data_IF_146794674015
#
_entry.id   IF_146794674015
#
_cell.length_a   1.000
_cell.length_b   1.000
_cell.length_c   1.000
_cell.angle_alpha   90.00
_cell.angle_beta   90.00
_cell.angle_gamma   90.00
#
_symmetry.space_group_name_H-M   'P 1'
#
loop_
_entity.id
_entity.type
_entity.pdbx_description
1 polymer ?
#
# COMPACT_ATOMS: atom_id res chain seq x y z
N UNK A 1 -37.82 -19.34 28.10
CA UNK A 1 -36.58 -20.13 28.38
C UNK A 1 -37.51 -21.30 27.03
N UNK A 2 -37.20 -21.41 25.97
CA UNK A 2 -37.94 -22.42 25.32
C UNK A 2 -37.14 -23.54 25.36
N UNK A 3 -37.79 -24.80 25.31
CA UNK A 3 -37.07 -25.52 25.46
C UNK A 3 -36.74 -26.67 24.29
N UNK A 4 -35.49 -27.35 24.64
CA UNK A 4 -34.44 -27.90 23.28
C UNK A 4 -34.71 -29.46 23.71
N UNK A 5 -36.02 -29.71 22.81
CA UNK A 5 -36.21 -31.30 22.01
C UNK A 5 -37.26 -30.97 21.08
N UNK A 6 -37.42 -31.07 19.69
CA UNK A 6 -38.07 -31.37 19.18
C UNK A 6 -37.76 -30.81 17.57
N UNK A 7 -37.20 -31.55 16.77
CA UNK A 7 -37.07 -30.80 14.98
C UNK A 7 -35.79 -30.19 14.72
N UNK A 8 -34.32 -30.63 14.73
CA UNK A 8 -33.20 -29.43 14.62
C UNK A 8 -33.79 -28.90 13.14
N UNK A 9 -33.94 -27.52 13.25
CA UNK A 9 -34.58 -27.03 11.73
C UNK A 9 -33.10 -26.98 11.17
N UNK A 10 -32.68 -27.52 9.85
CA UNK A 10 -31.05 -27.68 9.64
C UNK A 10 -31.04 -25.93 8.98
N UNK A 11 -31.55 -25.32 9.17
CA UNK A 11 -31.63 -23.89 8.30
C UNK A 11 -30.47 -23.11 9.67
N UNK A 12 -28.85 -23.17 9.84
CA UNK A 12 -28.74 -22.25 10.53
C UNK A 12 -28.56 -21.12 10.42
N UNK A 13 -28.35 -20.71 8.74
CA UNK A 13 -28.78 -19.58 8.61
C UNK A 13 -29.79 -18.93 9.25
N UNK A 14 -31.22 -19.15 9.50
CA UNK A 14 -32.22 -18.25 9.49
C UNK A 14 -32.08 -18.60 11.59
N UNK A 15 -31.46 -20.06 11.75
CA UNK A 15 -31.53 -19.46 13.31
C UNK A 15 -30.55 -18.55 13.70
N UNK A 16 -29.34 -18.48 12.84
CA UNK A 16 -28.64 -17.04 12.94
C UNK A 16 -28.82 -15.48 13.06
N UNK A 17 -29.62 -15.60 12.27
CA UNK A 17 -30.65 -14.31 11.25
C UNK A 17 -31.64 -14.10 12.76
N UNK A 18 -32.20 -15.24 13.39
CA UNK A 18 -33.45 -14.69 14.41
C UNK A 18 -32.54 -14.50 15.81
N UNK A 19 -31.32 -15.25 16.43
CA UNK A 19 -30.27 -14.46 17.05
C UNK A 19 -30.26 -13.11 16.87
N UNK A 20 -29.55 -12.78 15.92
CA UNK A 20 -29.01 -11.34 15.87
C UNK A 20 -30.26 -10.46 15.50
N UNK A 21 -31.52 -10.42 14.70
CA UNK A 21 -32.30 -9.90 14.76
C UNK A 21 -33.57 -9.57 16.04
N UNK A 22 -33.18 -10.64 17.09
CA UNK A 22 -33.39 -10.65 18.22
C UNK A 22 -33.13 -9.65 19.15
N UNK A 23 -31.70 -9.17 19.16
CA UNK A 23 -31.37 -7.92 19.61
C UNK A 23 -30.44 -6.95 19.03
N UNK A 24 -30.43 -7.05 17.80
CA UNK A 24 -30.14 -6.10 16.81
C UNK A 24 -30.77 -5.35 15.72
N UNK A 25 -31.69 -4.15 15.67
CA UNK A 25 -32.13 -3.75 13.66
C UNK A 25 -30.89 -3.44 13.03
N UNK A 26 -31.23 -4.82 11.88
CA UNK A 26 -30.47 -4.34 10.53
C UNK A 26 -30.60 -3.93 9.61
N UNK A 27 -30.72 -3.06 8.64
CA UNK A 27 -30.57 -3.56 7.58
C UNK A 27 -30.16 -4.12 6.33
N UNK A 28 -30.67 -3.97 4.88
CA UNK A 28 -30.50 -5.37 4.38
C UNK A 28 -28.93 -6.09 4.17
N UNK A 29 -28.66 -4.25 3.38
CA UNK A 29 -27.16 -4.65 3.44
C UNK A 29 -25.68 -5.24 4.60
N UNK A 30 -26.60 -4.59 6.02
CA UNK A 30 -25.78 -4.90 7.22
C UNK A 30 -25.65 -6.52 7.66
N UNK A 31 -27.16 -7.05 7.74
CA UNK A 31 -27.72 -8.51 7.94
C UNK A 31 -26.80 -9.09 7.11
N UNK A 32 -26.80 -8.76 5.32
CA UNK A 32 -26.49 -9.62 4.81
C UNK A 32 -24.70 -9.67 4.67
N UNK A 33 -24.28 -8.76 5.09
CA UNK A 33 -22.52 -9.02 5.41
C UNK A 33 -22.35 -10.14 6.62
N UNK A 34 -23.18 -9.91 7.69
CA UNK A 34 -23.12 -11.24 8.36
C UNK A 34 -22.89 -12.85 7.40
N UNK A 35 -23.33 -12.51 6.50
CA UNK A 35 -23.63 -13.99 5.77
C UNK A 35 -22.87 -13.78 4.31
N UNK A 36 -22.03 -12.72 4.10
CA UNK A 36 -21.37 -12.45 2.68
C UNK A 36 -20.71 -13.11 2.03
N UNK A 37 -20.30 -14.01 2.90
CA UNK A 37 -18.87 -15.32 2.28
C UNK A 37 -19.68 -16.30 1.73
N UNK A 38 -21.08 -16.68 2.23
CA UNK A 38 -22.24 -17.39 1.28
C UNK A 38 -23.08 -17.10 0.10
N UNK A 39 -23.15 -17.92 -1.19
CA UNK A 39 -23.75 -17.22 -2.13
C UNK A 39 -23.05 -16.40 -2.84
N UNK A 40 -22.54 -16.88 -4.05
CA UNK A 40 -21.21 -15.91 -5.19
C UNK A 40 -21.71 -15.54 -5.62
N UNK A 41 -21.55 -14.13 -5.73
CA UNK A 41 -22.38 -13.12 -7.08
C UNK A 41 -23.11 -12.26 -6.40
N UNK A 42 -23.65 -12.35 -4.84
CA UNK A 42 -24.91 -11.85 -4.52
C UNK A 42 -24.24 -10.33 -3.42
N UNK A 43 -25.09 -8.88 -3.97
CA UNK A 43 -24.91 -8.50 -2.98
C UNK A 43 -25.26 -8.76 -1.61
N UNK A 44 -24.70 -7.29 -0.40
CA UNK A 44 -25.11 -8.06 0.82
C UNK A 44 -26.66 -7.37 1.02
N UNK A 45 -26.64 -6.36 0.35
CA UNK A 45 -28.41 -5.61 -0.17
C UNK A 45 -29.63 -6.84 -0.19
N UNK A 46 -29.26 -7.67 -1.55
CA UNK A 46 -29.78 -8.94 -1.94
C UNK A 46 -30.04 -10.32 -1.06
N UNK A 47 -28.57 -10.44 -0.39
CA UNK A 47 -28.58 -11.26 0.98
C UNK A 47 -29.48 -11.50 1.59
N UNK A 48 -29.28 -10.35 2.44
CA UNK A 48 -30.19 -9.48 3.95
C UNK A 48 -31.53 -9.81 3.61
N UNK A 49 -31.84 -8.78 2.05
CA UNK A 49 -33.57 -9.11 1.87
C UNK A 49 -34.12 -10.38 1.70
N UNK A 50 -33.25 -11.03 0.83
CA UNK A 50 -33.85 -12.81 0.96
C UNK A 50 -33.66 -13.31 2.27
N UNK A 51 -32.81 -12.95 3.43
CA UNK A 51 -32.72 -13.47 4.63
C UNK A 51 -34.03 -13.26 5.66
N UNK A 52 -34.52 -11.90 5.09
CA UNK A 52 -35.57 -11.52 6.16
C UNK A 52 -36.79 -11.93 5.82
N UNK A 53 -37.34 -11.86 3.98
CA UNK A 53 -38.21 -12.46 3.38
C UNK A 53 -38.19 -13.56 3.98
N UNK A 54 -37.16 -14.38 4.31
CA UNK A 54 -37.32 -16.28 4.28
C UNK A 54 -37.76 -16.46 5.72
N UNK A 55 -36.62 -15.61 6.83
CA UNK A 55 -36.65 -15.47 8.02
C UNK A 55 -38.24 -15.11 8.65
N UNK A 56 -38.86 -14.46 8.00
CA UNK A 56 -40.76 -13.66 7.62
C UNK A 56 -41.97 -14.77 7.79
N UNK A 57 -41.13 -15.41 6.62
CA UNK A 57 -42.16 -16.57 5.88
C UNK A 57 -42.07 -18.04 6.79
N UNK A 58 -40.82 -18.07 7.32
CA UNK A 58 -40.43 -19.41 8.40
C UNK A 58 -41.24 -19.18 9.69
N UNK A 59 -41.15 -17.89 10.01
CA UNK A 59 -41.76 -17.27 11.69
C UNK A 59 -44.00 -17.69 11.32
N UNK A 60 -44.06 -17.00 10.48
CA UNK A 60 -45.48 -16.77 9.50
C UNK A 60 -45.63 -18.23 9.80
N UNK A 61 -45.30 -19.20 9.19
CA UNK A 61 -45.46 -20.77 8.98
C UNK A 61 -45.43 -21.23 10.88
N UNK A 62 -44.56 -20.58 11.39
CA UNK A 62 -44.71 -21.47 12.84
C UNK A 62 -45.47 -20.88 13.75
N UNK A 63 -46.41 -19.56 13.15
CA UNK A 63 -47.56 -18.81 14.13
C UNK A 63 -48.95 -19.66 13.61
N UNK A 64 -48.96 -20.12 11.73
CA UNK A 64 -50.16 -20.75 11.26
C UNK A 64 -50.21 -22.38 11.99
N UNK A 65 -48.55 -22.89 12.02
CA UNK A 65 -48.68 -24.32 12.88
C UNK A 65 -48.89 -24.72 14.43
N UNK A 66 -49.49 -22.89 15.19
CA UNK A 66 -49.27 -23.23 16.29
C UNK A 66 -48.33 -23.66 17.29
N UNK A 67 -46.98 -23.25 16.37
CA UNK A 67 -45.40 -23.65 17.06
C UNK A 67 -45.19 -22.48 17.90
N UNK A 68 -45.53 -21.26 17.44
CA UNK A 68 -45.37 -20.42 18.23
C UNK A 68 -46.77 -19.54 18.96
N UNK A 69 -46.62 -19.81 20.09
CA UNK A 69 -47.67 -19.52 20.90
C UNK A 69 -48.04 -18.42 21.53
N UNK A 70 -46.77 -17.55 21.86
CA UNK A 70 -46.73 -16.20 22.33
C UNK A 70 -45.64 -15.46 21.44
N UNK A 71 -46.55 -14.86 20.62
CA UNK A 71 -46.39 -13.73 19.55
C UNK A 71 -45.91 -12.73 20.24
N UNK A 72 -45.72 -12.28 21.77
CA UNK A 72 -44.86 -11.46 21.89
C UNK A 72 -43.45 -11.51 21.54
N UNK A 73 -43.22 -13.04 22.56
CA UNK A 73 -41.69 -13.26 22.22
C UNK A 73 -41.20 -13.19 20.57
N UNK A 74 -41.40 -12.77 19.64
CA UNK A 74 -41.27 -12.39 18.58
C UNK A 74 -41.16 -11.13 18.31
N UNK A 75 -41.97 -10.06 18.81
CA UNK A 75 -42.32 -8.96 18.90
C UNK A 75 -40.88 -7.91 17.79
N UNK A 76 -39.89 -8.42 19.03
CA UNK A 76 -38.61 -7.36 18.93
C UNK A 76 -37.97 -8.09 16.90
N UNK A 77 -38.22 -9.40 16.89
CA UNK A 77 -37.56 -9.55 15.45
C UNK A 77 -38.41 -8.94 14.81
N UNK A 78 -39.57 -8.97 14.66
CA UNK A 78 -40.33 -8.21 13.49
C UNK A 78 -39.71 -6.67 13.36
N UNK A 79 -39.93 -6.07 14.48
CA UNK A 79 -39.60 -4.68 14.61
C UNK A 79 -38.13 -4.39 14.10
N UNK A 80 -37.51 -5.65 14.50
CA UNK A 80 -35.94 -5.25 13.90
C UNK A 80 -35.81 -5.80 12.14
N UNK A 81 -36.77 -6.81 11.68
CA UNK A 81 -36.56 -6.82 10.81
C UNK A 81 -37.04 -5.90 9.38
N UNK A 82 -37.96 -4.59 10.51
CA UNK A 82 -37.52 -3.21 9.61
C UNK A 82 -38.92 -2.98 8.50
N UNK A 83 -39.32 -2.07 7.95
CA UNK A 83 -40.22 -1.68 7.08
C UNK A 83 -41.18 -3.24 6.44
N UNK A 84 -40.17 -3.67 5.96
CA UNK A 84 -40.82 -5.42 5.19
C UNK A 84 -41.64 -6.01 6.28
N UNK A 85 -41.78 -5.99 7.73
CA UNK A 85 -42.91 -6.85 8.52
C UNK A 85 -43.97 -6.16 8.60
N UNK A 86 -43.92 -4.59 8.66
CA UNK A 86 -44.89 -3.54 9.27
C UNK A 86 -46.60 -4.62 8.78
N UNK A 87 -46.61 -4.95 7.35
CA UNK A 87 -47.89 -5.24 7.44
C UNK A 87 -48.03 -7.17 8.35
N UNK A 88 -47.02 -7.55 8.33
CA UNK A 88 -47.17 -8.93 8.38
C UNK A 88 -47.46 -8.60 10.58
N UNK A 89 -46.66 -7.56 11.16
CA UNK A 89 -47.06 -6.76 12.41
C UNK A 89 -48.09 -7.19 12.59
N UNK A 90 -48.72 -5.65 12.25
CA UNK A 90 -49.81 -5.56 12.24
C UNK A 90 -51.71 -6.65 12.36
N UNK A 91 -51.04 -7.71 11.31
CA UNK A 91 -52.09 -8.83 11.46
C UNK A 91 -51.90 -9.54 12.41
N UNK A 92 -50.76 -9.86 13.00
CA UNK A 92 -50.60 -10.52 14.66
C UNK A 92 -51.02 -10.00 15.67
N UNK A 93 -50.25 -8.74 15.94
CA UNK A 93 -50.20 -8.02 16.71
C UNK A 93 -50.63 -7.04 17.04
N UNK A 94 -51.66 -6.13 16.81
CA UNK A 94 -53.15 -5.51 16.62
C UNK A 94 -52.35 -4.02 16.81
N UNK A 95 -50.93 -3.28 16.98
CA UNK A 95 -50.37 -2.17 18.04
C UNK A 95 -49.81 -1.77 16.67
N UNK A 96 -49.21 -0.34 17.33
CA UNK A 96 -48.34 0.68 16.27
C UNK A 96 -47.45 -0.50 16.08
N UNK A 97 -46.61 -0.24 14.78
CA UNK A 97 -45.31 -0.93 14.30
C UNK A 97 -44.33 0.15 14.68
N UNK A 98 -43.26 -0.23 14.95
CA UNK A 98 -41.91 0.91 15.49
C UNK A 98 -40.89 0.35 14.55
N UNK A 99 -40.60 1.15 13.81
CA UNK A 99 -39.04 1.10 13.11
C UNK A 99 -37.72 1.13 13.42
N UNK A 100 -36.66 0.76 13.84
CA UNK A 100 -35.57 1.23 14.44
C UNK A 100 -34.49 1.73 13.42
N UNK A 101 -33.62 2.88 13.53
CA UNK A 101 -33.02 2.30 12.73
C UNK A 101 -31.46 1.57 12.55
N UNK A 102 -30.93 1.39 11.48
CA UNK A 102 -30.00 -0.14 11.73
C UNK A 102 -28.85 0.36 12.90
N UNK A 103 -28.81 -0.69 13.47
CA UNK A 103 -27.14 -0.30 14.81
C UNK A 103 -26.17 -0.19 14.48
N UNK A 104 -26.15 -0.68 13.09
CA UNK A 104 -24.56 -0.89 12.50
C UNK A 104 -24.26 0.40 11.60
N UNK A 105 -25.14 0.64 11.06
CA UNK A 105 -25.08 1.96 9.49
C UNK A 105 -26.04 3.07 9.58
N UNK A 106 -27.11 3.24 10.66
CA UNK A 106 -27.80 4.08 11.01
C UNK A 106 -29.01 4.46 9.84
N UNK A 107 -29.04 3.21 8.69
CA UNK A 107 -29.67 3.37 7.35
C UNK A 107 -28.82 4.46 6.29
N UNK A 108 -27.57 4.41 6.41
CA UNK A 108 -27.16 5.60 5.57
C UNK A 108 -26.08 4.69 4.89
N UNK A 109 -26.22 3.39 4.94
CA UNK A 109 -24.91 3.00 3.93
C UNK A 109 -25.02 3.07 2.47
N UNK A 110 -25.81 2.93 1.66
CA UNK A 110 -26.53 3.31 0.37
C UNK A 110 -25.98 4.98 -0.33
N UNK A 111 -26.08 5.86 0.69
CA UNK A 111 -25.95 7.33 0.62
C UNK A 111 -24.45 7.35 0.93
N UNK A 112 -23.82 6.57 1.69
CA UNK A 112 -22.27 6.85 1.86
C UNK A 112 -21.85 6.49 0.82
N UNK A 113 -22.05 4.87 0.54
CA UNK A 113 -21.44 4.66 -1.09
C UNK A 113 -21.65 5.52 -2.40
N UNK A 114 -23.06 5.98 -2.52
CA UNK A 114 -23.17 7.23 -3.46
C UNK A 114 -21.89 8.58 -3.32
N UNK A 115 -21.88 9.14 -2.00
CA UNK A 115 -21.22 10.21 -1.86
C UNK A 115 -20.07 10.24 -1.81
N UNK A 116 -19.51 8.74 -1.67
CA UNK A 116 -18.03 8.22 -1.96
C UNK A 116 -17.78 8.31 -3.30
N UNK A 117 -19.12 7.46 -3.89
CA UNK A 117 -18.54 7.38 -5.55
C UNK A 117 -18.46 8.58 -6.23
N UNK A 118 -19.71 9.85 -6.07
CA UNK A 118 -19.65 10.97 -6.21
C UNK A 118 -18.17 11.61 -6.20
N UNK A 119 -17.79 11.73 -4.93
CA UNK A 119 -16.45 12.20 -4.78
C UNK A 119 -15.69 11.68 -5.39
N UNK A 120 -15.23 10.31 -5.32
CA UNK A 120 -14.23 9.53 -6.01
C UNK A 120 -13.76 10.08 -7.73
N UNK A 121 -15.20 9.70 -7.96
CA UNK A 121 -15.06 10.35 -9.63
C UNK A 121 -15.00 11.39 -9.89
N UNK A 122 -15.41 12.72 -9.33
CA UNK A 122 -15.02 13.89 -9.50
C UNK A 122 -13.56 13.84 -9.69
N UNK A 123 -12.40 13.64 -8.32
CA UNK A 123 -11.12 13.84 -7.92
C UNK A 123 -10.72 12.69 -9.42
N UNK A 124 -10.79 11.49 -9.84
CA UNK A 124 -10.46 11.08 -10.51
C UNK A 124 -10.45 11.48 -12.19
N UNK A 125 -11.76 11.99 -12.57
CA UNK A 125 -11.54 12.93 -13.78
C UNK A 125 -10.96 14.14 -13.78
N UNK A 126 -10.69 14.41 -12.73
CA UNK A 126 -9.76 15.94 -12.80
C UNK A 126 -8.16 15.96 -12.52
N UNK A 127 -7.57 14.33 -12.18
CA UNK A 127 -6.50 14.33 -12.15
C UNK A 127 -5.79 13.40 -12.86
N UNK A 128 -6.94 13.31 -14.54
CA UNK A 128 -6.31 12.42 -15.17
C UNK A 128 -5.82 11.07 -15.17
N UNK A 129 -5.34 10.70 -13.91
CA UNK A 129 -5.16 9.57 -13.66
C UNK A 129 -5.93 8.05 -13.59
N UNK A 130 -5.99 7.02 -14.16
CA UNK A 130 -6.62 6.17 -14.03
C UNK A 130 -6.44 4.49 -13.34
N UNK A 131 -5.01 5.08 -12.40
CA UNK A 131 -3.98 3.74 -11.53
C UNK A 131 -4.44 4.21 -10.44
N UNK A 132 -5.43 3.74 -9.79
CA UNK A 132 -6.07 3.83 -8.18
C UNK A 132 -6.42 2.59 -7.34
N UNK A 133 -6.60 2.88 -6.14
CA UNK A 133 -7.35 2.39 -5.05
C UNK A 133 -8.00 3.19 -4.22
N UNK A 134 -9.18 2.18 -3.42
CA UNK A 134 -10.17 2.82 -2.78
C UNK A 134 -9.73 2.59 -1.19
N UNK A 135 -9.45 3.73 -0.39
CA UNK A 135 -9.67 3.39 1.10
C UNK A 135 -10.87 3.86 1.56
N UNK A 136 -11.19 3.07 2.86
CA UNK A 136 -12.30 3.52 3.64
C UNK A 136 -11.90 3.98 5.53
N UNK A 137 -11.94 5.12 5.75
CA UNK A 137 -11.84 5.57 7.22
C UNK A 137 -13.06 5.13 7.64
N UNK A 138 -13.38 4.33 8.95
CA UNK A 138 -14.35 3.81 9.92
C UNK A 138 -14.34 5.18 11.06
N UNK A 139 -15.01 5.52 11.38
CA UNK A 139 -15.31 6.14 13.12
C UNK A 139 -15.24 5.16 13.97
N UNK A 140 -14.94 5.06 15.16
CA UNK A 140 -14.61 4.17 16.53
C UNK A 140 -15.59 3.81 16.64
N UNK A 141 -17.00 4.13 16.94
CA UNK A 141 -18.17 4.00 17.16
C UNK A 141 -18.31 2.92 16.29
N UNK A 142 -18.65 2.85 14.78
CA UNK A 142 -18.67 1.92 14.05
C UNK A 142 -18.03 0.65 14.21
N UNK A 143 -16.74 1.01 13.94
CA UNK A 143 -15.62 -0.35 14.80
C UNK A 143 -16.31 -1.22 15.84
N UNK A 144 -16.50 -0.35 16.86
CA UNK A 144 -17.28 -0.92 18.39
C UNK A 144 -18.02 -1.80 17.83
N UNK A 145 -19.54 -1.45 17.33
CA UNK A 145 -20.15 -1.93 17.00
C UNK A 145 -20.35 -3.61 16.41
N UNK A 146 -19.27 -2.96 15.07
CA UNK A 146 -18.90 -4.18 14.48
C UNK A 146 -18.51 -5.48 14.66
N UNK A 147 -17.13 -4.78 15.58
CA UNK A 147 -16.87 -5.76 16.37
C UNK A 147 -17.45 -6.39 16.99
N UNK A 148 -18.49 -6.07 18.23
CA UNK A 148 -19.19 -5.95 19.29
C UNK A 148 -20.16 -7.69 18.38
N UNK A 149 -21.41 -7.05 17.87
CA UNK A 149 -21.86 -8.31 16.70
C UNK A 149 -21.04 -9.45 16.39
N UNK A 150 -19.86 -9.31 15.43
CA UNK A 150 -19.35 -10.58 14.73
C UNK A 150 -18.68 -11.44 16.48
N UNK A 151 -18.10 -10.82 17.71
CA UNK A 151 -17.88 -11.22 18.57
C UNK A 151 -19.07 -12.09 19.14
N UNK A 152 -19.97 -11.45 19.00
CA UNK A 152 -21.03 -12.25 19.84
C UNK A 152 -22.11 -13.39 19.48
N UNK A 153 -22.24 -13.23 17.94
CA UNK A 153 -22.67 -14.32 17.11
C UNK A 153 -21.34 -15.14 16.76
N UNK A 154 -20.57 -14.97 16.54
CA UNK A 154 -19.66 -16.04 16.16
C UNK A 154 -19.41 -16.05 14.87
N UNK A 155 -19.77 -14.37 13.65
CA UNK A 155 -20.06 -14.54 12.67
C UNK A 155 -18.56 -14.81 11.36
N UNK A 156 -18.56 -15.98 11.01
CA UNK A 156 -17.26 -16.06 10.56
C UNK A 156 -17.33 -15.82 9.24
N UNK A 157 -18.38 -15.56 8.42
CA UNK A 157 -18.89 -15.22 7.48
C UNK A 157 -18.90 -13.84 6.82
N UNK A 158 -18.58 -13.33 8.00
CA UNK A 158 -18.56 -11.45 7.57
C UNK A 158 -17.89 -11.04 6.81
N UNK A 159 -18.26 -9.65 6.35
CA UNK A 159 -17.16 -8.72 5.45
C UNK A 159 -17.88 -7.50 6.33
N UNK A 160 -16.97 -6.97 6.46
CA UNK A 160 -16.49 -5.51 7.03
C UNK A 160 -17.39 -4.29 6.35
N UNK A 161 -18.31 -3.76 7.14
CA UNK A 161 -18.61 -2.44 6.34
C UNK A 161 -17.70 -1.79 5.08
N UNK A 162 -16.42 -1.42 5.61
CA UNK A 162 -15.23 -1.09 4.71
C UNK A 162 -15.15 -1.51 3.60
N UNK A 163 -15.18 -2.94 3.41
CA UNK A 163 -14.74 -3.68 2.63
C UNK A 163 -16.05 -3.71 1.70
N UNK A 164 -17.44 -3.90 2.08
CA UNK A 164 -18.52 -3.66 1.05
C UNK A 164 -18.56 -2.27 0.85
N UNK A 165 -17.88 -0.95 1.20
CA UNK A 165 -18.12 0.19 0.53
C UNK A 165 -17.23 0.03 -0.47
N UNK A 166 -15.93 -0.36 0.00
CA UNK A 166 -14.98 -0.62 -1.18
C UNK A 166 -15.27 -0.78 -2.32
N UNK A 167 -15.53 -2.33 -2.25
CA UNK A 167 -16.03 -3.56 -3.28
C UNK A 167 -17.20 -2.59 -4.52
N UNK A 168 -18.30 -1.84 -3.81
CA UNK A 168 -19.67 -1.30 -4.44
C UNK A 168 -19.19 -0.75 -5.00
N UNK A 169 -18.68 0.85 -4.76
CA UNK A 169 -18.09 1.84 -4.91
C UNK A 169 -16.84 1.31 -6.14
N UNK A 170 -15.72 0.73 -5.90
CA UNK A 170 -14.79 0.24 -6.94
C UNK A 170 -15.75 0.19 -8.36
N UNK A 171 -17.16 -1.03 -8.07
CA UNK A 171 -17.75 -1.55 -9.26
C UNK A 171 -18.69 -0.49 -10.01
N UNK A 172 -18.86 0.14 -9.43
CA UNK A 172 -19.78 2.08 -10.09
C UNK A 172 -18.52 2.71 -10.91
N UNK A 173 -17.50 2.69 -10.40
CA UNK A 173 -15.96 3.37 -10.97
C UNK A 173 -15.72 2.73 -12.05
N UNK A 174 -15.59 1.29 -12.04
CA UNK A 174 -14.91 0.31 -12.94
C UNK A 174 -16.34 0.85 -14.25
N UNK A 175 -17.75 0.85 -13.98
CA UNK A 175 -18.73 0.95 -15.10
C UNK A 175 -18.62 2.12 -15.83
N UNK A 176 -17.63 3.29 -15.15
CA UNK A 176 -17.77 4.72 -15.78
C UNK A 176 -16.61 4.66 -16.30
N UNK A 177 -15.59 3.78 -16.88
CA UNK A 177 -14.48 3.53 -16.95
C UNK A 177 -13.35 3.87 -16.21
N UNK A 178 -13.21 3.45 -15.18
CA UNK A 178 -12.53 4.01 -13.99
C UNK A 178 -12.29 2.59 -13.02
N UNK A 179 -11.40 1.44 -13.67
CA UNK A 179 -11.11 -0.16 -12.80
C UNK A 179 -10.26 0.30 -12.14
N UNK A 180 -10.40 0.26 -10.86
CA UNK A 180 -8.95 -0.02 -9.69
C UNK A 180 -8.33 -1.08 -10.02
N UNK A 181 -6.83 -0.37 -9.93
CA UNK A 181 -5.49 -1.36 -9.92
C UNK A 181 -4.82 -1.41 -8.50
N UNK A 182 -4.97 -2.49 -7.89
CA UNK A 182 -4.78 -3.21 -7.08
C UNK A 182 -2.94 -3.24 -6.40
N UNK A 183 -2.55 -3.50 -8.04
CA UNK A 183 -0.69 -3.65 -7.63
C UNK A 183 -0.17 -2.71 -7.64
N UNK A 184 -0.28 -1.57 -8.64
CA UNK A 184 0.28 -0.55 -8.77
C UNK A 184 -0.38 0.57 -9.13
N UNK A 185 -1.17 1.04 -7.52
CA UNK A 185 -1.72 2.26 -8.27
C UNK A 185 -0.91 3.57 -7.90
N UNK A 186 -1.24 4.65 -8.56
CA UNK A 186 -0.64 5.88 -8.14
C UNK A 186 -0.86 6.78 -7.03
N UNK A 187 -1.82 6.52 -6.71
CA UNK A 187 -3.07 7.73 -5.81
C UNK A 187 -3.71 6.44 -4.83
N UNK A 188 -3.93 6.46 -3.64
CA UNK A 188 -4.94 5.63 -2.58
C UNK A 188 -6.11 6.88 -2.61
N UNK A 189 -7.28 6.66 -2.67
CA UNK A 189 -8.86 7.77 -2.56
C UNK A 189 -9.19 6.96 -1.59
N UNK A 190 -8.92 7.97 0.06
CA UNK A 190 -9.45 7.27 0.98
C UNK A 190 -10.86 8.28 1.39
N UNK A 191 -11.81 7.48 1.66
CA UNK A 191 -12.90 8.17 2.42
C UNK A 191 -13.21 8.16 4.00
N UNK A 192 -13.32 9.25 4.38
CA UNK A 192 -13.37 9.43 6.05
C UNK A 192 -14.87 9.49 6.41
N UNK A 193 -15.56 8.07 6.95
CA UNK A 193 -17.02 8.30 6.90
C UNK A 193 -17.53 9.50 8.44
N UNK A 194 -16.37 9.57 8.94
CA UNK A 194 -17.04 10.79 10.31
C UNK A 194 -17.43 12.56 9.45
N UNK A 195 -16.69 13.08 8.57
CA UNK A 195 -16.76 14.17 7.96
C UNK A 195 -17.28 14.50 6.49
N UNK A 196 -17.46 12.83 5.99
CA UNK A 196 -17.67 12.54 4.94
C UNK A 196 -16.64 13.55 3.98
N UNK A 197 -15.38 13.04 4.05
CA UNK A 197 -14.37 13.48 3.38
C UNK A 197 -13.66 12.98 2.43
N UNK A 198 -13.71 13.19 1.30
CA UNK A 198 -12.40 12.00 0.56
C UNK A 198 -11.06 12.77 0.60
N UNK A 199 -10.06 12.26 0.41
CA UNK A 199 -8.30 12.78 0.16
C UNK A 199 -7.66 11.88 -0.01
N UNK A 200 -6.40 12.38 -0.72
CA UNK A 200 -5.79 11.30 -1.49
C UNK A 200 -4.40 11.18 -1.17
N UNK A 201 -3.72 10.13 -0.71
CA UNK A 201 -3.17 9.23 -0.59
C UNK A 201 -2.18 9.03 -1.36
N UNK A 202 -0.73 10.03 -2.06
CA UNK A 202 -0.46 9.66 -2.95
C UNK A 202 0.72 8.18 -2.76
N UNK A 203 1.18 7.78 -3.69
CA UNK A 203 1.93 6.34 -3.43
C UNK A 203 3.40 6.59 -4.12
N UNK A 204 4.14 7.14 -3.63
CA UNK A 204 5.64 7.17 -4.01
C UNK A 204 5.85 5.96 -4.74
N UNK A 205 6.05 6.06 -5.99
CA UNK A 205 6.84 5.18 -6.47
C UNK A 205 8.51 5.25 -6.41
N UNK A 206 9.31 4.17 -5.71
CA UNK A 206 10.45 4.13 -6.06
C UNK A 206 11.09 3.05 -6.88
N UNK A 207 12.00 3.82 -7.68
CA UNK A 207 12.78 2.75 -8.71
C UNK A 207 14.50 2.74 -8.14
N UNK A 208 14.69 1.71 -8.32
CA UNK A 208 16.32 1.54 -8.25
C UNK A 208 16.90 1.70 -9.44
N UNK A 209 17.83 2.51 -9.15
CA UNK A 209 18.57 2.50 -10.85
C UNK A 209 20.43 2.28 -10.15
N UNK A 210 21.50 2.13 -11.47
CA UNK A 210 22.69 2.19 -10.92
C UNK A 210 22.48 3.20 -11.99
N UNK A 211 23.83 4.10 -11.27
CA UNK A 211 24.98 5.07 -11.99
C UNK A 211 26.01 5.23 -11.62
N UNK A 212 26.87 5.84 -12.71
CA UNK A 212 28.57 6.38 -12.75
C UNK A 212 28.34 7.65 -12.59
N UNK A 213 29.17 8.14 -12.10
CA UNK A 213 29.96 9.70 -12.08
C UNK A 213 30.75 10.05 -12.75
N UNK A 214 30.90 10.25 -13.94
CA UNK A 214 31.56 10.86 -15.16
C UNK A 214 32.73 11.99 -14.57
N UNK A 215 31.60 13.20 -13.82
CA UNK A 215 31.82 14.46 -13.52
C UNK A 215 32.68 14.19 -12.27
N UNK A 216 33.30 15.48 -12.00
CA UNK A 216 33.84 15.36 -10.56
C UNK A 216 33.54 16.43 -9.98
N UNK A 217 33.45 17.24 -8.81
CA UNK A 217 32.77 17.65 -8.11
C UNK A 217 31.54 18.20 -8.27
N UNK A 218 31.08 17.62 -9.36
CA UNK A 218 28.78 17.33 -8.78
C UNK A 218 28.37 16.44 -7.69
N UNK A 219 27.65 17.14 -6.31
CA UNK A 219 26.95 15.91 -5.70
C UNK A 219 25.91 15.56 -6.43
N UNK A 220 25.82 14.08 -5.58
CA UNK A 220 24.09 13.50 -5.60
C UNK A 220 23.64 14.55 -5.26
N UNK A 221 23.51 15.09 -3.98
CA UNK A 221 22.47 16.59 -2.72
C UNK A 221 23.51 17.60 -3.01
N UNK A 222 22.14 18.99 -3.56
CA UNK A 222 23.01 20.05 -3.75
C UNK A 222 23.45 20.64 -2.70
N UNK A 223 23.18 20.24 -1.87
CA UNK A 223 23.20 20.55 -0.24
C UNK A 223 24.77 20.62 -0.19
N UNK A 224 25.27 19.75 -0.53
CA UNK A 224 26.95 19.24 -0.90
C UNK A 224 27.79 20.25 -2.00
N UNK A 225 26.82 21.22 -2.30
CA UNK A 225 27.74 21.77 -3.50
C UNK A 225 28.11 23.51 -2.83
N UNK A 226 29.69 23.20 -3.35
CA UNK A 226 30.56 24.85 -2.98
C UNK A 226 29.89 25.55 -3.56
N UNK A 227 29.47 25.56 -4.58
CA UNK A 227 28.71 26.74 -5.46
C UNK A 227 27.19 27.23 -5.46
N UNK A 228 26.55 26.79 -4.29
CA UNK A 228 24.96 26.38 -3.98
C UNK A 228 24.24 26.02 -5.66
N UNK A 229 23.39 25.20 -5.09
CA UNK A 229 22.24 24.68 -5.83
C UNK A 229 22.57 23.98 -7.25
N UNK A 230 23.41 23.27 -7.10
CA UNK A 230 24.10 22.16 -8.14
C UNK A 230 24.25 21.04 -7.48
N UNK A 231 23.23 19.92 -7.89
CA UNK A 231 23.36 18.70 -7.94
C UNK A 231 22.57 17.69 -8.32
N UNK A 232 22.78 16.27 -8.35
CA UNK A 232 21.85 15.45 -9.19
C UNK A 232 20.35 15.48 -8.79
N UNK A 233 20.39 15.92 -7.53
CA UNK A 233 18.35 16.20 -7.09
C UNK A 233 18.33 17.29 -7.79
N UNK A 234 18.65 18.31 -7.69
CA UNK A 234 18.18 19.82 -8.41
C UNK A 234 18.05 19.65 -10.13
N UNK A 235 19.39 18.63 -10.76
CA UNK A 235 19.13 18.74 -12.04
C UNK A 235 17.78 17.80 -12.40
N UNK A 236 17.84 16.49 -11.97
CA UNK A 236 16.66 15.92 -11.86
C UNK A 236 15.00 16.32 -11.46
N UNK A 237 15.56 17.32 -10.86
CA UNK A 237 13.85 17.59 -10.26
C UNK A 237 13.39 16.59 -9.39
N UNK A 238 14.16 16.03 -8.66
CA UNK A 238 13.19 14.40 -8.24
C UNK A 238 14.52 14.66 -6.75
N UNK A 239 13.36 13.92 -6.47
CA UNK A 239 13.36 13.25 -4.73
C UNK A 239 14.61 11.60 -4.54
N UNK A 240 16.02 11.96 -4.43
CA UNK A 240 16.78 11.05 -4.35
C UNK A 240 16.15 10.09 -2.78
N UNK A 241 15.66 9.07 -2.64
CA UNK A 241 15.48 8.83 -1.02
C UNK A 241 16.96 7.76 -0.37
N UNK A 242 17.52 7.42 -1.55
CA UNK A 242 19.09 6.90 -0.89
C UNK A 242 20.05 6.94 -2.50
N UNK A 243 21.22 7.04 -1.99
CA UNK A 243 22.57 6.55 -2.60
C UNK A 243 23.52 6.40 -2.00
N UNK A 244 24.37 4.90 -2.72
CA UNK A 244 25.58 5.01 -2.17
C UNK A 244 26.38 6.51 -3.03
N UNK A 245 27.54 6.96 -2.15
CA UNK A 245 28.33 8.33 -2.50
C UNK A 245 29.72 7.78 -2.27
N UNK A 246 30.57 8.60 -2.72
CA UNK A 246 31.89 9.08 -3.19
C UNK A 246 31.97 10.46 -3.14
N UNK A 247 33.02 10.52 -1.99
CA UNK A 247 33.60 12.50 -2.39
C UNK A 247 33.59 12.68 -3.76
N UNK A 248 32.95 14.11 -4.00
CA UNK A 248 32.74 14.88 -4.97
C UNK A 248 34.11 14.80 -5.95
N UNK A 249 35.09 14.92 -5.39
CA UNK A 249 36.33 15.17 -6.21
C UNK A 249 36.77 13.07 -6.82
N UNK A 250 36.11 12.62 -6.56
CA UNK A 250 36.29 10.98 -7.10
C UNK A 250 35.34 10.91 -8.23
N UNK A 251 35.83 10.70 -9.23
CA UNK A 251 34.53 9.83 -10.54
C UNK A 251 34.20 8.58 -9.68
N UNK A 252 33.22 8.46 -10.27
CA UNK A 252 32.45 6.79 -9.88
C UNK A 252 32.35 6.11 -11.22
N UNK A 253 32.98 5.38 -11.66
CA UNK A 253 33.23 4.42 -12.73
C UNK A 253 32.81 2.92 -12.38
N UNK A 254 32.83 2.66 -11.04
CA UNK A 254 31.44 1.42 -10.76
C UNK A 254 30.43 2.11 -10.96
N UNK A 255 29.72 0.75 -11.22
CA UNK A 255 27.95 1.10 -10.81
C UNK A 255 27.34 1.05 -9.52
N UNK A 256 26.83 2.26 -8.75
CA UNK A 256 26.64 2.57 -7.31
C UNK A 256 24.95 2.38 -8.08
N UNK A 257 24.25 1.49 -6.41
CA UNK A 257 22.34 1.97 -6.67
C UNK A 257 21.98 3.38 -6.10
N UNK A 258 21.49 3.41 -6.70
CA UNK A 258 20.74 4.77 -6.11
C UNK A 258 19.09 4.79 -6.47
N UNK A 259 18.11 5.42 -5.38
CA UNK A 259 16.88 4.77 -5.19
C UNK A 259 16.05 6.40 -5.50
N UNK A 260 15.90 6.82 -6.70
CA UNK A 260 14.91 7.80 -6.96
C UNK A 260 13.10 8.00 -7.15
N UNK A 261 12.51 8.54 -6.46
CA UNK A 261 11.23 9.15 -6.11
C UNK A 261 10.55 9.05 -7.81
N UNK A 262 9.27 8.63 -7.91
CA UNK A 262 8.76 9.25 -9.15
C UNK A 262 9.38 9.71 -10.55
N UNK A 263 10.22 8.56 -10.98
CA UNK A 263 11.04 8.42 -11.84
C UNK A 263 11.00 7.05 -12.64
N UNK A 264 10.59 7.14 -13.43
CA UNK A 264 10.33 5.96 -14.43
C UNK A 264 11.17 5.58 -16.14
N UNK A 265 12.22 6.77 -16.16
CA UNK A 265 12.86 6.90 -17.42
C UNK A 265 13.96 5.39 -17.18
N UNK A 266 14.12 4.75 -18.20
CA UNK A 266 15.12 3.54 -18.52
C UNK A 266 16.56 4.01 -18.49
N UNK A 267 16.41 4.97 -19.27
CA UNK A 267 18.35 6.14 -19.30
C UNK A 267 17.97 7.35 -18.76
N UNK A 268 18.90 8.07 -18.02
CA UNK A 268 19.21 9.37 -17.62
C UNK A 268 20.39 9.73 -17.86
N UNK A 269 20.76 10.84 -18.57
CA UNK A 269 21.86 10.71 -18.68
C UNK A 269 22.43 12.49 -18.54
N UNK A 270 22.45 13.09 -17.28
CA UNK A 270 22.36 14.58 -17.14
C UNK A 270 23.76 15.04 -16.01
N UNK A 271 24.56 16.23 -16.40
CA UNK A 271 25.39 16.17 -15.74
C UNK A 271 26.69 15.75 -15.33
N UNK A 272 26.80 14.54 -16.57
CA UNK A 272 27.96 13.98 -16.27
C UNK A 272 27.67 12.16 -15.45
N UNK A 273 26.21 12.29 -14.57
CA UNK A 273 25.87 11.05 -14.37
C UNK A 273 25.19 10.29 -15.54
N UNK A 274 25.45 9.15 -15.69
CA UNK A 274 25.06 8.18 -16.44
C UNK A 274 23.73 7.03 -15.60
N UNK A 275 22.83 6.92 -15.34
CA UNK A 275 21.83 6.24 -14.48
C UNK A 275 21.31 5.44 -15.51
N UNK A 276 20.63 4.16 -15.23
CA UNK A 276 19.87 2.68 -15.83
C UNK A 276 19.47 2.45 -14.90
N UNK A 277 18.16 2.20 -15.34
CA UNK A 277 17.31 1.84 -14.11
C UNK A 277 17.07 -0.20 -14.19
N UNK A 278 17.04 -0.05 -12.91
CA UNK A 278 17.08 -1.73 -13.02
C UNK A 278 15.30 -2.37 -12.48
N UNK A 279 14.57 -1.86 -11.56
CA UNK A 279 13.34 -2.14 -11.46
C UNK A 279 12.54 -1.34 -10.51
N UNK A 280 11.21 -1.32 -10.10
CA UNK A 280 10.69 -0.68 -9.05
C UNK A 280 10.50 -1.60 -7.76
N UNK A 281 10.51 -0.72 -6.29
CA UNK A 281 10.84 -1.48 -5.16
C UNK A 281 9.90 -1.25 -4.50
N UNK A 282 10.21 -1.62 -3.14
CA UNK A 282 8.78 -1.38 -2.01
C UNK A 282 9.81 -0.97 -0.77
N UNK A 283 9.13 -1.16 0.14
CA UNK A 283 9.77 -0.40 1.52
C UNK A 283 10.87 -1.70 1.76
N UNK A 284 10.65 -3.49 1.65
CA UNK A 284 11.76 -4.03 2.58
C UNK A 284 12.92 -4.64 0.81
N UNK A 285 12.94 -4.19 0.06
CA UNK A 285 13.94 -3.77 -1.07
C UNK A 285 14.57 -2.84 -0.38
N UNK A 286 14.20 -1.49 -0.58
CA UNK A 286 14.89 -0.41 0.00
C UNK A 286 15.68 -0.67 1.50
N UNK A 287 15.21 -1.13 2.11
CA UNK A 287 15.89 -1.98 2.99
C UNK A 287 17.06 -2.53 3.34
N UNK A 288 17.37 -3.55 2.30
CA UNK A 288 18.07 -4.37 1.80
C UNK A 288 18.84 -3.73 1.15
N UNK A 289 19.00 -3.10 0.31
CA UNK A 289 19.33 -2.35 -0.64
C UNK A 289 20.64 -1.44 0.43
N UNK A 290 20.16 -0.82 1.42
CA UNK A 290 20.19 0.43 2.19
C UNK A 290 21.90 -0.33 3.05
N UNK A 291 21.37 -1.59 3.22
CA UNK A 291 21.96 -2.27 4.10
C UNK A 291 23.41 -2.82 3.52
N UNK A 292 23.44 -2.96 1.92
CA UNK A 292 24.11 -3.74 1.05
C UNK A 292 25.53 -2.75 0.82
N UNK A 293 26.21 -2.23 1.58
CA UNK A 293 27.56 -1.56 1.78
C UNK A 293 28.59 -2.37 1.06
N UNK A 294 29.32 -1.83 0.40
CA UNK A 294 30.77 -2.37 -0.48
C UNK A 294 31.78 -2.84 0.86
N UNK A 295 31.63 -4.20 0.23
CA UNK A 295 32.98 -4.71 1.33
C UNK A 295 34.15 -4.13 0.53
N UNK A 296 34.69 -3.89 -0.08
CA UNK A 296 35.63 -3.47 -1.18
C UNK A 296 35.50 -2.73 -1.94
N UNK A 297 36.62 -1.43 -2.32
CA UNK A 297 36.25 -0.70 -3.28
C UNK A 297 37.56 -0.81 -3.76
N UNK A 298 38.01 -0.90 -5.52
CA UNK A 298 39.09 -0.22 -6.48
C UNK A 298 39.03 0.97 -6.51
N UNK A 299 40.17 1.56 -6.44
CA UNK A 299 40.24 3.00 -6.83
C UNK A 299 41.66 2.87 -7.85
N UNK A 300 41.24 3.12 -9.17
CA UNK A 300 42.65 3.90 -10.10
C UNK A 300 42.92 5.33 -9.05
N UNK A 301 44.22 5.32 -8.76
CA UNK A 301 44.83 6.84 -8.66
C UNK A 301 45.76 6.90 -9.23
N UNK A 302 45.56 8.17 -10.28
CA UNK A 302 46.24 8.64 -11.33
C UNK A 302 47.31 9.65 -10.60
N UNK A 303 48.85 9.52 -10.28
CA UNK A 303 49.96 10.21 -9.94
C UNK A 303 50.91 10.48 -11.13
N UNK A 304 51.93 11.39 -10.59
CA UNK A 304 53.00 12.17 -10.91
C UNK A 304 54.09 11.70 -10.42
N UNK A 305 54.72 11.09 -10.87
CA UNK A 305 56.21 10.97 -9.48
C UNK A 305 57.44 10.82 -10.60
N UNK A 306 58.64 11.58 -9.96
CA UNK A 306 60.20 11.90 -10.07
C UNK A 306 60.86 10.54 -10.14
N UNK A 307 60.28 9.79 -9.23
CA UNK A 307 60.45 8.58 -8.76
C UNK A 307 60.04 7.38 -9.68
N UNK A 308 60.40 5.96 -10.03
CA UNK A 308 60.15 4.87 -10.55
C UNK A 308 59.07 4.14 -9.35
N UNK A 309 57.92 3.53 -10.15
CA UNK A 309 56.83 3.09 -8.98
C UNK A 309 56.88 1.53 -9.78
N UNK A 310 57.49 1.02 -9.47
CA UNK A 310 57.73 -0.50 -9.81
C UNK A 310 56.24 -1.31 -9.99
N UNK A 311 55.52 -1.16 -9.18
CA UNK A 311 53.79 -1.58 -8.98
C UNK A 311 53.07 -0.94 -9.46
N UNK A 312 53.24 0.31 -9.82
CA UNK A 312 52.26 0.64 -10.94
C UNK A 312 52.37 1.49 -12.62
N UNK A 313 51.64 1.35 -13.06
CA UNK A 313 50.86 1.43 -15.04
C UNK A 313 51.47 2.64 -14.85
N UNK A 314 52.56 2.58 -15.89
CA UNK A 314 53.08 3.87 -16.33
C UNK A 314 52.31 4.14 -17.61
N UNK A 315 51.19 5.58 -17.15
CA UNK A 315 50.55 5.67 -18.55
C UNK A 315 51.35 6.89 -19.13
N UNK A 316 52.12 7.64 -19.26
CA UNK A 316 53.02 8.32 -19.83
C UNK A 316 53.81 9.36 -19.27
N UNK A 317 54.85 9.11 -19.55
CA UNK A 317 56.50 9.95 -18.92
C UNK A 317 56.48 9.42 -17.45
N UNK A 318 56.63 10.16 -16.44
CA UNK A 318 56.29 10.42 -15.26
C UNK A 318 54.60 10.41 -14.51
N UNK A 319 54.04 10.00 -15.33
CA UNK A 319 52.49 9.62 -15.02
C UNK A 319 52.28 8.14 -15.11
N UNK A 320 51.86 7.92 -13.47
CA UNK A 320 51.43 5.98 -13.45
C UNK A 320 49.78 6.27 -12.58
N UNK A 321 49.44 4.79 -12.94
CA UNK A 321 48.17 4.51 -12.47
C UNK A 321 48.63 3.40 -11.38
N UNK A 322 47.85 3.79 -10.15
CA UNK A 322 47.99 2.79 -8.94
C UNK A 322 46.82 2.45 -8.74
N UNK A 323 46.53 1.29 -8.99
CA UNK A 323 45.25 0.36 -8.49
C UNK A 323 45.40 -0.15 -7.12
N UNK A 324 44.62 0.24 -6.04
CA UNK A 324 44.39 0.30 -4.68
C UNK A 324 43.19 -0.27 -4.39
N UNK A 325 42.77 -1.74 -3.74
CA UNK A 325 42.14 -2.13 -3.10
C UNK A 325 41.80 -1.40 -1.36
N UNK A 326 40.48 -1.14 -0.71
CA UNK A 326 40.71 -1.01 0.45
C UNK A 326 39.11 -0.74 0.82
N UNK A 327 38.73 -0.70 2.15
CA UNK A 327 37.46 -1.00 2.30
C UNK A 327 36.80 0.02 2.38
N UNK A 328 37.35 1.30 2.95
CA UNK A 328 36.92 2.27 3.06
C UNK A 328 37.72 3.85 2.32
N UNK A 329 37.13 4.84 2.00
CA UNK A 329 37.86 6.17 1.01
C UNK A 329 38.61 6.42 2.59
N UNK A 330 38.71 6.51 3.53
CA UNK A 330 39.64 7.01 4.92
C UNK A 330 40.70 6.11 4.77
N UNK A 331 40.76 4.83 4.13
CA UNK A 331 41.57 3.94 4.58
C UNK A 331 42.29 4.13 2.76
N UNK A 332 41.90 4.44 1.91
CA UNK A 332 42.30 4.88 1.24
C UNK A 332 43.15 6.23 1.31
N UNK A 333 42.64 7.62 1.51
CA UNK A 333 43.56 8.88 2.08
C UNK A 333 44.64 7.98 3.31
N UNK A 334 44.59 7.01 4.22
CA UNK A 334 45.82 6.66 5.06
C UNK A 334 47.02 6.08 3.76
N UNK A 335 46.55 5.55 2.74
CA UNK A 335 47.27 4.62 2.26
C UNK A 335 48.25 5.56 0.90
N UNK A 336 47.34 6.52 0.75
CA UNK A 336 47.81 7.29 -0.40
C UNK A 336 49.09 8.46 0.69
N UNK A 337 48.75 8.65 1.92
CA UNK A 337 49.28 9.53 2.96
C UNK A 337 51.13 8.73 3.02
N UNK A 338 50.98 7.20 3.30
CA UNK A 338 52.09 6.73 3.58
C UNK A 338 52.90 6.49 2.26
N UNK A 339 52.17 6.64 1.18
CA UNK A 339 52.84 6.48 -0.37
C UNK A 339 54.06 8.04 -0.75
N UNK A 340 52.75 9.14 -0.29
CA UNK A 340 53.22 10.54 -0.36
C UNK A 340 54.56 10.60 0.76
N UNK A 341 54.95 10.26 1.84
CA UNK A 341 56.18 10.03 3.00
C UNK A 341 57.18 9.14 1.96
N UNK A 342 56.55 8.41 1.41
CA UNK A 342 58.21 7.45 0.99
C UNK A 342 58.49 7.99 -0.46
N UNK A 343 57.45 8.99 -1.02
CA UNK A 343 57.88 9.01 -2.83
C UNK A 343 57.57 10.42 -3.16
N UNK A 344 58.34 11.20 -3.72
CA UNK A 344 57.79 12.32 -4.39
C UNK A 344 56.69 12.21 -5.28
N UNK A 345 55.05 12.08 -4.66
CA UNK A 345 54.26 11.46 -6.00
C UNK A 345 53.28 13.17 -5.35
N UNK A 346 52.58 13.55 -6.73
CA UNK A 346 51.50 14.43 -6.87
C UNK A 346 50.21 13.44 -7.16
N UNK A 347 48.89 13.81 -6.43
CA UNK A 347 48.16 12.92 -6.41
C UNK A 347 47.35 13.92 -8.08
N UNK A 348 47.16 13.63 -8.98
CA UNK A 348 46.61 14.14 -10.40
C UNK A 348 45.06 13.71 -10.05
N UNK A 349 44.86 12.64 -9.95
CA UNK A 349 43.04 11.94 -9.70
C UNK A 349 43.29 11.05 -9.38
N UNK A 350 41.69 10.70 -8.78
CA UNK A 350 40.98 9.55 -8.08
C UNK A 350 39.82 9.09 -8.68
N UNK A 351 39.33 7.73 -9.07
CA UNK A 351 38.58 7.29 -9.84
C UNK A 351 37.94 5.69 -8.90
N UNK A 352 36.80 5.30 -8.80
CA UNK A 352 36.42 4.62 -8.43
C UNK A 352 35.78 3.71 -9.83
N UNK A 353 37.05 2.51 -9.21
CA UNK A 353 36.64 1.24 -10.78
C UNK A 353 35.80 0.40 -10.63
N UNK A 354 35.84 -0.38 -9.64
CA UNK A 354 35.39 -1.49 -9.03
C UNK A 354 34.81 -1.48 -7.87
N UNK A 355 33.73 -2.11 -7.37
CA UNK A 355 33.11 -2.38 -5.70
C UNK A 355 32.93 -3.79 -5.84
N UNK A 356 32.83 -4.50 -4.74
CA UNK A 356 32.56 -6.24 -4.07
C UNK A 356 31.69 -5.96 -3.21
N UNK A 357 31.23 -7.13 -3.01
CA UNK A 357 30.13 -7.77 -1.70
C UNK A 357 28.98 -7.48 -1.94
N UNK A 358 27.75 -7.48 -1.50
CA UNK A 358 26.22 -7.97 -1.60
C UNK A 358 25.75 -7.05 -2.51
N UNK A 359 26.36 -5.41 -2.89
CA UNK A 359 25.86 -4.51 -3.78
C UNK A 359 25.96 -5.27 -5.69
N UNK A 360 26.99 -5.90 -5.38
CA UNK A 360 27.20 -6.72 -7.11
C UNK A 360 26.33 -7.52 -7.05
N UNK A 361 25.77 -8.41 -5.81
CA UNK A 361 24.30 -9.27 -6.08
C UNK A 361 23.39 -8.72 -6.29
N UNK A 362 23.32 -7.70 -5.70
CA UNK A 362 21.76 -7.38 -5.33
C UNK A 362 21.61 -6.83 -7.14
N UNK A 363 22.43 -5.85 -7.83
CA UNK A 363 23.01 -5.38 -9.21
C UNK A 363 22.75 -6.45 -10.31
N UNK A 364 23.56 -7.28 -9.81
CA UNK A 364 23.43 -8.44 -10.65
C UNK A 364 22.62 -9.71 -10.75
N UNK A 365 22.09 -10.24 -9.77
CA UNK A 365 20.84 -11.13 -9.64
C UNK A 365 19.50 -10.22 -9.94
N UNK A 366 19.34 -8.84 -9.97
CA UNK A 366 18.29 -8.53 -10.77
C UNK A 366 18.13 -8.11 -12.17
N UNK A 367 19.85 -8.17 -12.53
CA UNK A 367 19.99 -7.85 -13.83
C UNK A 367 19.84 -9.10 -15.06
N UNK A 368 19.49 -10.31 -14.24
CA UNK A 368 19.13 -11.66 -15.11
C UNK A 368 17.87 -12.08 -14.77
N UNK A 369 17.44 -11.29 -14.39
CA UNK A 369 16.43 -11.78 -14.30
C UNK A 369 14.87 -11.49 -15.59
N UNK A 370 15.40 -10.94 -16.72
CA UNK A 370 15.04 -10.78 -17.64
C UNK A 370 15.72 -10.96 -18.90
#
# INVERSE_FOLDING_TARGET
MINSSEGKSDNKIIEKAIQILSKYPLCNSCLGRCFARLGYGLENKERGKAIKISLMMFLDEKIKDHKIVDLISIKSIMENLGPIAEKWYKLYLSSEFHTYPCYLCQNKIDEIKQDFFEKAFKLLSGLGTKSYVLGVELDEDTKKKENEIIKEFALIYYESIKHEIKREVGKMLAERGYPPNMESPEVEIVYRISDRQVFIISKNIRTLYVYNRLNRNLPISSWFSKKGNEGLDSLLQKKIIFAFSEPTSIRVLAEYPIVIENEERDKIEIGGYNISKVMTIGKRELQAISSAKPSMRRYRVTVYSTSSLSEAARVYGNIYDLFIDVKSFSELKEKLSKLQSQYEIIILSIDLIDVKGRIKDIVGTYLKSF
#
